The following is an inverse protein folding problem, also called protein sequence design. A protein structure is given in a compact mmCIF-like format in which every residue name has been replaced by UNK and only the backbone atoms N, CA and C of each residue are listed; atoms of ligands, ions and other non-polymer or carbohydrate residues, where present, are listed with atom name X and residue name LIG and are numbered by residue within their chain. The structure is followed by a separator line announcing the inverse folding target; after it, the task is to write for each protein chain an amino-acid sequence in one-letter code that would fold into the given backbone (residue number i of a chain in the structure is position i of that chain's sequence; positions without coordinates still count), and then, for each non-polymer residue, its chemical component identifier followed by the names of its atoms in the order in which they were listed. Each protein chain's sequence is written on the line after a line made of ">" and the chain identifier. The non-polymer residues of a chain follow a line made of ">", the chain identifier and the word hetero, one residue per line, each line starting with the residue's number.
data_IF_976605082953
#
_entry.id   IF_976605082953
#
_cell.length_a   1.000
_cell.length_b   1.000
_cell.length_c   1.000
_cell.angle_alpha   90.00
_cell.angle_beta   90.00
_cell.angle_gamma   90.00
#
_symmetry.space_group_name_H-M   'P 1'
#
loop_
_entity.id
_entity.type
_entity.pdbx_description
1 polymer ?
#
# COMPACT_ATOMS: atom_id res chain seq x y z
N UNK A 1 -21.42 30.71 -9.72
CA UNK A 1 -20.11 30.17 -10.00
C UNK A 1 -20.29 29.03 -9.55
N UNK A 2 -19.94 27.77 -10.09
CA UNK A 2 -19.66 26.69 -10.06
C UNK A 2 -17.70 26.68 -9.74
N UNK A 3 -17.18 26.58 -8.09
CA UNK A 3 -15.97 26.15 -8.01
C UNK A 3 -15.71 24.72 -8.48
N UNK A 4 -15.07 24.98 -9.39
CA UNK A 4 -14.63 23.56 -10.25
C UNK A 4 -12.68 23.70 -9.10
N UNK A 5 -12.75 23.00 -8.25
CA UNK A 5 -11.37 23.03 -8.36
C UNK A 5 -10.55 22.45 -8.74
N UNK A 6 -8.93 23.02 -8.73
CA UNK A 6 -8.01 22.70 -10.05
C UNK A 6 -8.14 21.83 -10.26
N UNK A 7 -8.28 20.55 -11.12
CA UNK A 7 -8.07 19.26 -11.34
C UNK A 7 -6.63 18.86 -11.50
N UNK A 8 -5.62 19.69 -11.26
CA UNK A 8 -4.12 19.24 -11.03
C UNK A 8 -3.76 19.75 -9.69
N UNK A 9 -4.08 18.63 -8.91
CA UNK A 9 -3.38 17.77 -7.87
C UNK A 9 -2.60 16.86 -8.26
N UNK A 10 -1.36 16.98 -7.37
CA UNK A 10 -0.38 15.97 -7.51
C UNK A 10 -0.68 14.50 -6.93
N UNK A 11 -1.24 13.58 -7.81
CA UNK A 11 -1.37 12.21 -7.81
C UNK A 11 -0.89 11.88 -6.74
N UNK A 12 -1.21 11.33 -5.03
CA UNK A 12 -0.69 10.58 -4.26
C UNK A 12 -0.27 9.45 -4.79
N UNK A 13 0.92 9.21 -5.30
CA UNK A 13 1.56 7.88 -5.32
C UNK A 13 1.74 6.72 -4.39
N UNK A 14 0.63 5.72 -4.48
CA UNK A 14 1.24 4.50 -3.62
C UNK A 14 2.18 3.77 -4.66
N UNK A 15 3.43 3.53 -3.99
CA UNK A 15 4.35 2.19 -4.51
C UNK A 15 4.03 0.83 -4.17
N UNK A 16 4.18 0.28 -5.11
CA UNK A 16 3.89 -1.23 -4.74
C UNK A 16 5.10 -1.96 -5.65
N UNK A 17 5.45 -2.87 -5.06
CA UNK A 17 6.77 -3.65 -5.98
C UNK A 17 6.38 -4.76 -6.37
N UNK A 18 6.66 -4.72 -7.68
CA UNK A 18 6.35 -5.96 -8.44
C UNK A 18 7.42 -6.92 -8.29
N UNK A 19 7.49 -8.24 -7.77
CA UNK A 19 8.11 -9.27 -7.04
C UNK A 19 7.89 -10.52 -7.87
N UNK A 20 7.60 -10.68 -9.36
CA UNK A 20 7.11 -11.50 -9.90
C UNK A 20 6.70 -11.00 -11.11
N UNK A 21 6.84 -12.52 -12.13
CA UNK A 21 6.83 -12.11 -13.58
C UNK A 21 5.19 -12.30 -14.09
N UNK A 22 4.66 -10.92 -14.53
CA UNK A 22 3.69 -10.84 -14.56
C UNK A 22 3.63 -10.00 -16.12
N UNK A 23 2.14 -10.54 -16.85
CA UNK A 23 2.21 -10.08 -18.04
C UNK A 23 1.44 -9.04 -18.12
N UNK A 24 1.78 -8.19 -19.38
CA UNK A 24 1.07 -6.80 -19.42
C UNK A 24 -0.67 -6.84 -19.47
N UNK A 25 -1.43 -8.06 -19.83
CA UNK A 25 -2.70 -8.30 -19.21
C UNK A 25 -3.15 -8.09 -17.78
N UNK A 26 -2.03 -9.00 -17.06
CA UNK A 26 -2.18 -9.39 -15.42
C UNK A 26 -2.12 -7.86 -14.56
N UNK A 27 -0.75 -7.05 -15.20
CA UNK A 27 -0.61 -5.57 -14.57
C UNK A 27 -1.41 -4.99 -15.12
N UNK A 28 -1.87 -4.87 -16.21
CA UNK A 28 -3.38 -3.64 -16.63
C UNK A 28 -4.50 -4.03 -15.45
N UNK A 29 -4.98 -5.72 -15.83
CA UNK A 29 -5.84 -5.96 -14.62
C UNK A 29 -5.81 -5.23 -13.14
N UNK A 30 -4.36 -5.77 -12.77
CA UNK A 30 -4.00 -4.60 -11.24
C UNK A 30 -4.35 -3.42 -11.24
N UNK A 31 -4.19 -2.77 -11.99
CA UNK A 31 -4.41 -1.32 -12.10
C UNK A 31 -5.79 -0.87 -12.27
N UNK A 32 -6.40 -1.49 -13.06
CA UNK A 32 -7.97 -1.77 -13.29
C UNK A 32 -8.98 -1.64 -11.92
N UNK A 33 -8.47 -2.85 -11.30
CA UNK A 33 -8.45 -3.33 -9.94
C UNK A 33 -8.66 -2.08 -9.52
N UNK A 34 -7.31 -1.58 -9.26
CA UNK A 34 -6.85 -0.28 -7.88
C UNK A 34 -7.74 0.65 -8.49
N UNK A 35 -7.88 1.01 -9.97
CA UNK A 35 -8.96 2.17 -10.07
C UNK A 35 -10.35 1.99 -9.85
N UNK A 36 -10.70 0.92 -10.01
CA UNK A 36 -12.12 0.76 -9.25
C UNK A 36 -12.27 1.60 -8.37
N UNK A 37 -11.25 0.45 -6.88
CA UNK A 37 -11.23 1.27 -5.98
C UNK A 37 -11.14 2.78 -5.46
N UNK A 38 -10.33 3.44 -6.04
CA UNK A 38 -10.36 4.75 -6.10
C UNK A 38 -11.38 5.40 -6.54
N UNK A 39 -12.10 5.15 -7.62
CA UNK A 39 -13.12 5.67 -7.88
C UNK A 39 -14.15 5.39 -6.74
N UNK A 40 -14.66 4.00 -6.90
CA UNK A 40 -15.15 3.95 -5.48
C UNK A 40 -15.39 4.80 -4.25
N UNK A 41 -14.11 5.02 -4.21
CA UNK A 41 -13.49 6.16 -2.60
C UNK A 41 -14.40 7.09 -2.86
N UNK A 42 -13.95 7.96 -3.81
CA UNK A 42 -14.11 9.38 -4.72
C UNK A 42 -14.21 9.86 -6.21
N UNK A 43 -15.59 10.37 -6.34
CA UNK A 43 -15.91 10.75 -7.91
C UNK A 43 -14.68 11.69 -7.84
N UNK A 44 -13.92 11.92 -7.16
CA UNK A 44 -12.41 12.79 -7.71
C UNK A 44 -10.74 11.97 -7.17
N UNK A 45 -10.64 11.13 -8.12
CA UNK A 45 -9.53 10.00 -8.33
C UNK A 45 -8.07 10.90 -7.63
N UNK A 46 -8.00 10.83 -6.15
CA UNK A 46 -6.55 11.35 -5.98
C UNK A 46 -5.28 10.47 -6.08
N UNK A 47 -5.61 9.23 -5.82
CA UNK A 47 -4.64 8.46 -5.51
C UNK A 47 -4.18 7.85 -7.23
N UNK A 48 -2.71 6.83 -6.98
CA UNK A 48 -2.35 6.41 -8.45
C UNK A 48 -1.43 5.36 -8.10
N UNK A 49 -2.28 4.35 -8.53
CA UNK A 49 -0.98 2.85 -8.13
C UNK A 49 0.60 2.93 -9.00
N UNK A 50 1.72 3.17 -8.52
CA UNK A 50 2.86 3.21 -8.81
C UNK A 50 3.54 1.90 -8.92
N UNK A 51 3.23 1.13 -9.68
CA UNK A 51 4.21 -0.28 -9.66
C UNK A 51 5.40 -0.24 -9.95
N UNK A 52 6.35 -0.65 -9.01
CA UNK A 52 8.00 -0.44 -9.20
C UNK A 52 8.90 -1.98 -9.84
N UNK A 53 8.77 -1.74 -10.71
CA UNK A 53 9.88 -3.35 -10.75
C UNK A 53 10.93 -3.96 -9.76
N UNK A 54 10.94 -4.77 -9.36
CA UNK A 54 11.65 -5.47 -8.24
C UNK A 54 11.65 -6.96 -7.92
N UNK A 55 11.53 -7.35 -9.63
CA UNK A 55 11.66 -8.73 -10.15
C UNK A 55 12.92 -9.77 -9.66
N UNK A 56 13.88 -8.86 -9.05
CA UNK A 56 15.24 -9.21 -8.50
C UNK A 56 14.96 -9.59 -7.55
N UNK A 57 13.80 -9.04 -6.65
CA UNK A 57 13.50 -9.53 -5.47
C UNK A 57 12.46 -10.79 -4.81
N UNK A 58 12.26 -11.59 -6.06
CA UNK A 58 11.50 -12.75 -5.73
C UNK A 58 11.60 -13.89 -4.98
N UNK A 59 12.83 -13.78 -4.36
CA UNK A 59 13.56 -14.81 -3.54
C UNK A 59 14.06 -14.01 -2.32
N UNK A 60 13.43 -12.67 -1.91
CA UNK A 60 13.43 -12.26 -0.43
C UNK A 60 12.12 -11.86 0.36
N UNK A 61 12.26 -12.52 1.38
CA UNK A 61 10.99 -12.33 2.65
C UNK A 61 10.74 -11.10 2.38
N UNK A 62 9.42 -10.85 2.87
CA UNK A 62 8.61 -9.72 3.04
C UNK A 62 9.30 -8.90 4.23
N UNK A 63 9.86 -9.60 4.71
CA UNK A 63 10.55 -8.93 5.97
C UNK A 63 11.83 -7.89 5.66
N UNK A 64 12.59 -9.07 4.66
CA UNK A 64 13.84 -8.72 3.73
C UNK A 64 13.55 -7.42 2.67
N UNK A 65 12.44 -7.62 2.14
CA UNK A 65 12.27 -6.39 1.09
C UNK A 65 11.50 -5.33 1.99
N UNK A 66 10.98 -5.39 3.28
CA UNK A 66 10.94 -3.97 4.58
C UNK A 66 12.25 -3.23 4.34
N UNK A 67 13.34 -4.19 5.00
CA UNK A 67 14.75 -3.62 5.37
C UNK A 67 15.44 -3.04 4.12
N UNK A 68 15.06 -3.67 2.99
CA UNK A 68 15.69 -3.07 1.92
C UNK A 68 15.17 -1.56 1.16
N UNK A 69 13.50 -1.01 1.66
CA UNK A 69 12.88 -0.13 1.31
C UNK A 69 12.61 0.50 2.48
N UNK A 70 13.15 0.69 3.40
CA UNK A 70 12.64 1.19 5.12
C UNK A 70 11.73 2.98 4.61
N UNK A 71 12.25 3.02 3.49
CA UNK A 71 11.89 4.60 3.70
C UNK A 71 9.90 4.69 2.93
N UNK A 72 9.97 3.44 2.70
CA UNK A 72 7.87 3.38 2.10
C UNK A 72 7.31 2.42 3.55
N UNK A 73 6.14 3.97 3.97
CA UNK A 73 5.51 2.65 4.94
C UNK A 73 4.19 3.49 4.77
N UNK A 74 3.02 2.74 4.22
CA UNK A 74 3.39 1.04 4.22
C UNK A 74 3.84 0.49 2.76
N UNK A 75 4.64 -0.54 2.72
CA UNK A 75 5.12 -0.91 1.34
C UNK A 75 4.24 -1.85 0.96
N UNK A 76 3.77 -1.70 -0.25
CA UNK A 76 2.67 -2.58 -1.14
C UNK A 76 3.69 -3.77 -1.62
N UNK A 77 3.28 -4.68 -2.06
CA UNK A 77 4.33 -6.12 -2.88
C UNK A 77 3.09 -6.40 -3.95
N UNK A 78 3.01 -6.53 -5.47
CA UNK A 78 2.65 -7.78 -6.21
C UNK A 78 3.65 -9.21 -6.63
N UNK A 79 3.09 -9.53 -6.08
CA UNK A 79 3.55 -11.23 -6.27
C UNK A 79 2.89 -12.14 -7.31
N UNK A 80 3.29 -13.35 -7.31
CA UNK A 80 3.18 -14.21 -8.07
C UNK A 80 1.61 -14.58 -7.67
N UNK A 81 0.97 -14.35 -7.29
CA UNK A 81 -0.51 -14.26 -6.59
C UNK A 81 -1.11 -13.68 -6.82
N UNK A 82 -1.04 -12.21 -7.18
CA UNK A 82 -1.79 -11.17 -7.02
C UNK A 82 -3.02 -11.56 -8.55
N UNK A 83 -2.32 -12.00 -9.50
CA UNK A 83 -3.77 -12.13 -10.94
C UNK A 83 -4.70 -13.06 -10.48
N UNK A 84 -4.14 -14.39 -9.61
CA UNK A 84 -5.20 -14.85 -8.96
C UNK A 84 -6.15 -15.01 -8.11
N UNK A 85 -5.75 -13.90 -7.30
CA UNK A 85 -6.91 -13.30 -6.40
C UNK A 85 -7.12 -11.93 -6.12
N UNK A 86 -6.85 -11.08 -7.03
CA UNK A 86 -6.96 -9.92 -6.98
C UNK A 86 -6.42 -9.20 -5.59
N UNK A 87 -5.24 -9.62 -4.88
CA UNK A 87 -4.74 -9.67 -3.62
C UNK A 87 -3.39 -9.16 -3.57
N UNK A 88 -3.25 -7.85 -3.51
CA UNK A 88 -1.81 -6.92 -2.88
C UNK A 88 -1.53 -7.60 -1.39
N UNK A 89 -0.16 -7.77 -1.34
CA UNK A 89 0.21 -7.75 0.03
C UNK A 89 0.79 -5.93 0.77
N UNK A 90 0.02 -5.68 1.51
CA UNK A 90 -0.12 -4.57 2.49
C UNK A 90 0.78 -4.51 3.74
N UNK A 91 2.05 -4.33 3.42
CA UNK A 91 2.97 -4.42 4.57
C UNK A 91 3.38 -3.15 5.28
N UNK A 92 2.85 -2.83 6.66
CA UNK A 92 2.75 -1.69 7.67
C UNK A 92 4.10 -1.42 8.26
N UNK A 93 4.88 -2.46 8.52
CA UNK A 93 6.17 -2.44 9.05
C UNK A 93 6.45 -3.49 10.17
N UNK A 94 7.48 -3.65 11.13
CA UNK A 94 7.94 -4.08 12.33
C UNK A 94 7.43 -3.44 13.40
N UNK A 95 7.01 -4.62 14.05
CA UNK A 95 6.67 -4.59 15.85
C UNK A 95 7.62 -3.22 16.56
N UNK A 96 6.94 -2.27 17.20
CA UNK A 96 7.57 -1.46 17.88
C UNK A 96 8.24 -1.88 19.30
N UNK A 97 8.84 -1.42 19.95
CA UNK A 97 9.20 -1.54 21.38
C UNK A 97 7.47 -1.34 22.56
N UNK A 98 6.91 -0.54 21.87
CA UNK A 98 5.32 -0.28 22.29
C UNK A 98 4.45 -1.94 22.27
N UNK A 99 4.99 -1.81 20.91
CA UNK A 99 3.70 -3.33 20.64
C UNK A 99 4.39 -4.34 21.74
N UNK A 100 5.80 -4.50 21.79
CA UNK A 100 6.39 -5.73 22.69
C UNK A 100 6.19 -5.70 24.33
N UNK A 101 6.14 -4.34 24.62
CA UNK A 101 5.76 -3.74 25.93
C UNK A 101 4.72 -4.14 26.48
N UNK A 102 3.42 -4.31 25.59
CA UNK A 102 1.98 -4.31 25.52
C UNK A 102 1.36 -5.54 25.48
N UNK A 103 2.68 -6.67 25.04
CA UNK A 103 2.38 -8.04 24.32
C UNK A 103 1.87 -8.28 22.85
N UNK A 104 1.81 -6.57 22.52
CA UNK A 104 1.23 -6.98 21.12
C UNK A 104 1.98 -8.02 20.11
N UNK A 105 3.17 -7.70 20.22
CA UNK A 105 4.08 -8.40 19.54
C UNK A 105 5.25 -9.38 20.26
N UNK A 106 5.48 -10.46 19.70
CA UNK A 106 6.69 -11.01 20.41
C UNK A 106 7.48 -10.95 20.51
N UNK A 107 8.51 -9.96 19.78
CA UNK A 107 9.64 -9.33 19.03
C UNK A 107 9.63 -7.81 18.38
N UNK A 108 10.74 -6.99 18.04
CA UNK A 108 10.61 -5.82 17.58
C UNK A 108 11.13 -7.02 16.02
N UNK A 109 11.29 -8.22 15.83
CA UNK A 109 10.73 -9.00 14.45
C UNK A 109 9.63 -9.21 14.17
N UNK A 110 8.97 -9.03 14.61
CA UNK A 110 7.25 -9.49 14.31
C UNK A 110 6.91 -8.18 12.75
N UNK A 111 6.85 -8.91 12.31
CA UNK A 111 6.35 -8.17 10.85
C UNK A 111 4.56 -8.12 10.78
N UNK A 112 4.50 -6.72 10.51
CA UNK A 112 2.63 -6.26 10.49
C UNK A 112 2.42 -6.78 9.22
N UNK A 113 1.49 -7.61 8.45
CA UNK A 113 1.38 -7.70 6.78
C UNK A 113 -0.10 -8.36 6.82
N UNK A 114 -0.46 -7.75 6.01
CA UNK A 114 -1.97 -8.04 5.50
C UNK A 114 -2.17 -8.86 3.84
N UNK A 115 -2.94 -9.64 3.21
CA UNK A 115 -3.23 -9.68 2.00
C UNK A 115 -4.72 -9.11 2.12
N UNK A 116 -4.61 -7.91 1.18
CA UNK A 116 -5.80 -7.27 0.76
C UNK A 116 -5.97 -7.10 -0.59
N UNK A 117 -7.55 -7.42 -0.66
CA UNK A 117 -8.16 -6.87 -2.17
C UNK A 117 -7.64 -5.67 -2.63
N UNK A 118 -7.04 -5.53 -3.72
CA UNK A 118 -6.52 -4.10 -4.42
C UNK A 118 -7.57 -3.36 -4.21
N UNK A 119 -8.55 -3.27 -4.27
CA UNK A 119 -10.02 -2.43 -4.31
C UNK A 119 -9.62 -1.67 -2.99
N UNK A 120 -9.33 -2.24 -2.04
CA UNK A 120 -9.44 -1.73 -0.20
C UNK A 120 -8.35 -1.22 0.09
N UNK A 121 -7.22 -1.31 -1.10
CA UNK A 121 -5.56 -0.48 -0.22
C UNK A 121 -5.67 0.73 -0.50
N UNK A 122 -7.22 1.25 -0.93
CA UNK A 122 -7.19 3.16 -0.97
C UNK A 122 -7.79 3.64 0.36
N UNK A 123 -9.07 2.81 0.52
CA UNK A 123 -9.69 2.65 1.90
C UNK A 123 -8.14 2.70 2.78
N UNK A 124 -7.91 1.72 3.18
CA UNK A 124 -6.79 1.81 4.41
C UNK A 124 -5.28 2.55 4.39
N UNK A 125 -5.02 3.14 2.99
CA UNK A 125 -4.44 4.12 2.78
C UNK A 125 -4.65 5.27 3.87
N UNK A 126 -6.07 5.94 2.81
CA UNK A 126 -6.67 7.02 3.37
C UNK A 126 -6.65 6.70 4.76
N UNK A 127 -7.00 5.88 5.62
CA UNK A 127 -7.25 6.05 6.81
C UNK A 127 -5.95 5.97 7.87
N UNK A 128 -4.80 5.66 7.41
CA UNK A 128 -3.88 5.92 7.76
C UNK A 128 -2.76 7.52 7.82
N UNK A 129 -3.75 7.91 6.70
CA UNK A 129 -3.08 9.38 6.24
C UNK A 129 -4.23 10.22 7.01
N UNK A 130 -5.66 9.93 7.02
CA UNK A 130 -6.16 10.69 8.08
C UNK A 130 -5.85 10.91 9.95
N UNK A 131 -5.42 9.90 10.10
CA UNK A 131 -5.14 9.36 11.71
C UNK A 131 -3.88 9.82 11.81
N UNK A 132 -2.73 10.16 10.63
CA UNK A 132 -1.99 10.56 10.91
C UNK A 132 -2.02 12.50 11.10
N UNK A 133 -3.21 12.95 10.47
CA UNK A 133 -3.58 14.25 10.73
C UNK A 133 -3.61 14.33 12.11
N UNK A 134 -2.48 14.56 12.68
CA UNK A 134 -2.14 15.30 14.04
C UNK A 134 -3.34 15.72 15.25
N UNK A 135 -3.60 14.50 15.89
CA UNK A 135 -4.38 14.51 17.74
C UNK A 135 -3.82 15.75 18.57
N UNK A 136 -2.17 15.93 17.92
CA UNK A 136 -1.26 17.30 18.27
C UNK A 136 -2.07 18.49 18.28
N UNK A 137 -2.88 18.82 17.92
CA UNK A 137 -3.64 19.92 17.63
C UNK A 137 -4.83 20.60 18.24
N UNK A 138 -5.27 19.66 19.41
CA UNK A 138 -6.21 19.37 19.95
C UNK A 138 -5.83 19.91 21.97
N UNK A 139 -4.97 19.80 21.84
CA UNK A 139 -4.51 20.57 23.59
C UNK A 139 -4.31 21.69 23.42
#
# INVERSE_FOLDING_TARGET
>A
MVYIPNLHYDKQRLLALLTADLTSAQLNRIQELFGIGVTLRSPYPAEELFIKDKREWSHLSHADSMRAYPEQDPLLVTDSHTPHDGGIWYIEGFATADDVANRLAESLNTLYKIRMDICDVVMQFASYSVTNTHISNDL
#
